data_IF_802608623406
#
_entry.id   IF_802608623406
#
_cell.length_a   1.000
_cell.length_b   1.000
_cell.length_c   1.000
_cell.angle_alpha   90.00
_cell.angle_beta   90.00
_cell.angle_gamma   90.00
#
_symmetry.space_group_name_H-M   'P 1'
#
loop_
_entity.id
_entity.type
_entity.pdbx_description
1 polymer ?
#
# COMPACT_ATOMS: atom_id res chain seq x y z
N UNK A 1 10.68 -4.22 -8.56
CA UNK A 1 10.22 -2.99 -8.27
C UNK A 1 10.78 -2.75 -6.56
N UNK A 2 11.40 -2.02 -6.51
CA UNK A 2 12.14 -1.28 -5.24
C UNK A 2 11.44 -1.06 -3.88
N UNK A 3 11.32 -0.97 -3.13
CA UNK A 3 10.20 0.13 -2.33
C UNK A 3 11.26 0.77 -1.43
N UNK A 4 11.18 1.60 0.13
CA UNK A 4 11.10 1.83 1.05
C UNK A 4 9.87 2.47 2.28
N UNK A 5 9.93 2.62 3.25
CA UNK A 5 9.51 2.75 4.51
C UNK A 5 9.65 4.34 4.75
N UNK A 6 8.27 4.89 5.04
CA UNK A 6 8.84 6.06 5.84
C UNK A 6 8.34 5.74 7.15
N UNK A 7 9.72 6.66 8.13
CA UNK A 7 9.31 6.96 9.67
C UNK A 7 7.77 7.09 9.81
N UNK A 8 6.92 7.39 9.53
CA UNK A 8 5.77 7.46 10.15
C UNK A 8 5.21 5.92 10.05
N UNK A 9 5.43 4.80 8.41
CA UNK A 9 5.34 3.93 8.27
C UNK A 9 5.53 3.20 9.36
N UNK A 10 6.76 2.84 10.03
CA UNK A 10 7.36 2.18 10.67
C UNK A 10 7.04 2.06 11.74
N UNK A 11 6.63 3.06 12.30
CA UNK A 11 6.33 3.39 13.64
C UNK A 11 4.41 3.27 13.46
N UNK A 12 3.75 3.49 12.62
CA UNK A 12 2.74 2.74 12.60
C UNK A 12 2.62 1.29 12.47
N UNK A 13 3.46 0.55 11.69
CA UNK A 13 3.60 -0.71 11.21
C UNK A 13 4.13 -1.71 12.79
N UNK A 14 5.20 -0.40 13.94
CA UNK A 14 5.28 -1.44 14.64
C UNK A 14 4.15 -1.18 15.77
N UNK A 15 3.42 -0.35 15.44
CA UNK A 15 1.50 -0.16 16.76
C UNK A 15 0.79 -0.94 16.32
N UNK A 16 0.86 -1.59 15.19
CA UNK A 16 0.31 -2.79 14.95
C UNK A 16 -0.17 -3.94 15.50
N UNK A 17 -1.18 -4.68 15.37
CA UNK A 17 -1.46 -5.95 16.31
C UNK A 17 -0.65 -7.21 15.56
N UNK A 18 -0.08 -7.64 16.43
CA UNK A 18 1.09 -8.87 15.19
C UNK A 18 0.15 -9.71 14.03
N UNK A 19 -1.27 -10.01 14.19
CA UNK A 19 -1.84 -10.60 13.33
C UNK A 19 -2.35 -9.70 12.17
N UNK A 20 -2.40 -8.14 12.37
CA UNK A 20 -3.11 -7.19 11.59
C UNK A 20 -2.00 -7.46 10.58
N UNK A 21 -0.13 -7.39 11.52
CA UNK A 21 1.11 -6.98 10.49
C UNK A 21 1.03 -8.53 9.70
N UNK A 22 0.57 -10.10 10.02
CA UNK A 22 0.82 -10.87 9.07
C UNK A 22 -0.12 -10.91 8.08
N UNK A 23 -1.47 -10.56 8.59
CA UNK A 23 -2.50 -10.05 7.01
C UNK A 23 -2.07 -8.89 6.39
N UNK A 24 -1.34 -8.33 6.57
CA UNK A 24 -1.03 -7.10 5.58
C UNK A 24 0.33 -7.69 4.76
N UNK A 25 1.24 -8.70 5.37
CA UNK A 25 2.08 -8.87 4.73
C UNK A 25 1.63 -10.17 3.57
N UNK A 26 0.53 -10.76 3.88
CA UNK A 26 0.16 -12.07 3.51
C UNK A 26 -0.37 -11.27 2.02
N UNK A 27 -1.29 -10.11 1.80
CA UNK A 27 -2.02 -9.28 0.91
C UNK A 27 -0.90 -8.79 0.28
N UNK A 28 0.28 -8.52 0.79
CA UNK A 28 1.28 -8.33 -0.29
C UNK A 28 1.72 -9.26 -1.05
N UNK A 29 2.41 -10.12 -0.49
CA UNK A 29 2.85 -11.47 -1.20
C UNK A 29 1.53 -11.82 -2.24
N UNK A 30 0.08 -12.17 -1.69
CA UNK A 30 -0.40 -13.07 -2.57
C UNK A 30 -1.25 -12.52 -3.84
N UNK A 31 -1.21 -10.92 -3.34
CA UNK A 31 -2.02 -9.73 -4.29
C UNK A 31 -1.42 -8.70 -4.78
N UNK A 32 -0.48 -7.61 -4.17
CA UNK A 32 -0.22 -6.96 -4.60
C UNK A 32 1.23 -6.97 -5.09
N UNK A 33 1.96 -7.60 -5.03
CA UNK A 33 3.10 -7.82 -5.47
C UNK A 33 2.90 -8.54 -6.81
N UNK A 34 2.57 -9.40 -6.89
CA UNK A 34 1.85 -9.80 -8.25
C UNK A 34 1.35 -9.44 -9.02
N UNK A 35 0.16 -8.59 -8.59
CA UNK A 35 -0.36 -7.31 -9.50
C UNK A 35 0.25 -6.30 -10.14
N UNK A 36 1.59 -6.05 -9.06
CA UNK A 36 2.06 -4.90 -9.49
C UNK A 36 3.32 -5.47 -10.72
N UNK A 37 3.55 -6.78 -10.39
CA UNK A 37 4.72 -6.98 -11.40
C UNK A 37 4.10 -7.66 -13.00
N UNK A 38 2.44 -7.87 -12.67
CA UNK A 38 1.68 -7.91 -14.10
C UNK A 38 1.26 -6.55 -14.56
N UNK A 39 2.02 -4.88 -13.67
CA UNK A 39 1.52 -3.89 -14.71
C UNK A 39 0.11 -3.37 -14.15
N UNK A 40 -0.46 -3.88 -12.87
CA UNK A 40 -1.30 -3.33 -12.22
C UNK A 40 -1.36 -1.46 -12.49
N UNK A 41 0.05 -1.30 -12.29
CA UNK A 41 -0.02 0.64 -12.17
C UNK A 41 -0.60 1.15 -13.90
N UNK A 42 -0.32 0.52 -14.67
CA UNK A 42 -0.68 0.76 -15.75
C UNK A 42 -2.80 1.02 -16.37
N UNK A 43 -2.76 -0.02 -15.69
CA UNK A 43 -4.46 0.50 -15.17
C UNK A 43 -5.09 -1.25 -16.02
N UNK A 44 -4.64 -1.84 -16.85
CA UNK A 44 -4.25 -3.01 -17.88
C UNK A 44 -2.97 -3.91 -17.26
N UNK A 45 -3.11 -5.34 -16.23
CA UNK A 45 -4.36 -5.63 -16.24
C UNK A 45 -4.77 -4.89 -14.97
N UNK A 46 -5.86 -4.49 -14.73
CA UNK A 46 -6.88 -4.32 -13.29
C UNK A 46 -6.34 -4.84 -11.71
N UNK A 47 -6.23 -3.93 -10.53
CA UNK A 47 -5.63 -4.73 -9.72
C UNK A 47 -7.04 -5.87 -9.45
N UNK A 48 -6.28 -6.48 -8.60
CA UNK A 48 -7.19 -7.72 -7.63
C UNK A 48 -8.38 -7.45 -7.64
N UNK A 49 -9.75 -7.69 -7.31
CA UNK A 49 -11.18 -7.31 -6.48
C UNK A 49 -11.04 -7.31 -4.82
N UNK A 50 -9.85 -7.67 -4.52
CA UNK A 50 -9.75 -7.91 -2.81
C UNK A 50 -8.76 -6.96 -2.19
N UNK A 51 -8.28 -6.48 -3.06
CA UNK A 51 -7.59 -5.28 -2.87
C UNK A 51 -8.48 -3.89 -3.36
N UNK A 52 -8.42 -2.92 -2.70
CA UNK A 52 -9.27 -1.54 -2.96
C UNK A 52 -8.10 -0.55 -3.12
N UNK A 53 -7.57 -0.69 -3.92
CA UNK A 53 -6.59 0.76 -4.52
C UNK A 53 -6.83 1.87 -5.43
N UNK A 54 -6.97 2.75 -4.98
CA UNK A 54 -7.59 3.78 -5.92
C UNK A 54 -6.15 5.32 -5.58
N UNK A 55 -5.78 6.38 -6.05
CA UNK A 55 -5.45 7.40 -6.39
C UNK A 55 -6.12 8.79 -5.25
N UNK A 56 -5.70 8.50 -4.23
CA UNK A 56 -6.21 10.29 -3.33
C UNK A 56 -6.43 11.39 -4.86
N UNK A 57 -7.47 12.08 -4.12
CA UNK A 57 -8.12 13.11 -5.22
C UNK A 57 -7.06 14.28 -5.06
N UNK A 58 -5.92 14.65 -6.26
CA UNK A 58 -5.32 15.79 -6.14
C UNK A 58 -3.86 15.55 -5.50
N UNK A 59 -3.52 14.31 -5.37
CA UNK A 59 -2.02 14.01 -4.77
C UNK A 59 -1.80 12.96 -5.43
N UNK A 60 -0.25 12.64 -5.04
CA UNK A 60 0.21 11.57 -5.92
C UNK A 60 -0.06 10.49 -4.91
N UNK A 61 -0.35 10.69 -4.27
CA UNK A 61 -0.68 9.03 -2.78
C UNK A 61 -2.08 8.32 -3.39
N UNK A 62 -1.45 7.03 -3.39
CA UNK A 62 -2.17 5.79 -3.25
C UNK A 62 -2.84 5.45 -1.66
N UNK A 63 -4.13 4.87 -2.13
CA UNK A 63 -4.93 4.61 -0.88
C UNK A 63 -4.79 2.48 -1.52
N UNK A 64 -4.40 2.09 -0.41
CA UNK A 64 -4.56 0.33 -0.25
C UNK A 64 -5.89 0.02 0.79
N UNK A 65 -6.54 -0.42 0.82
CA UNK A 65 -7.96 -1.43 1.51
C UNK A 65 -7.29 -2.62 1.34
N UNK A 66 -6.45 -3.35 2.61
CA UNK A 66 -6.33 -5.02 2.29
C UNK A 66 -6.86 -6.04 3.05
N UNK A 67 -7.45 -5.07 4.08
CA UNK A 67 -8.24 -5.85 4.52
C UNK A 67 -9.43 -5.35 4.92
N UNK A 68 -10.96 -6.14 5.08
CA UNK A 68 -12.16 -5.17 5.16
C UNK A 68 -13.03 -6.06 6.47
N UNK A 69 -12.07 -7.09 7.13
CA UNK A 69 -12.60 -7.05 8.48
C UNK A 69 -12.51 -6.27 9.70
N UNK A 70 -13.17 -5.91 10.28
CA UNK A 70 -13.10 -4.72 11.52
C UNK A 70 -12.05 -5.01 12.69
N UNK A 71 -10.90 -4.37 12.85
CA UNK A 71 -10.24 -2.22 12.10
C UNK A 71 -10.25 -3.00 10.72
N UNK A 72 -10.89 -2.38 9.81
CA UNK A 72 -10.06 -2.55 8.11
C UNK A 72 -8.93 -1.72 7.71
N UNK A 73 -7.93 -2.83 7.61
CA UNK A 73 -7.15 -2.35 6.77
C UNK A 73 -6.18 -1.55 6.03
N UNK A 74 -5.47 -0.55 5.94
CA UNK A 74 -5.48 0.60 5.32
C UNK A 74 -4.07 0.85 5.23
N UNK A 75 -3.46 1.24 4.03
CA UNK A 75 -2.31 1.88 3.89
C UNK A 75 -2.19 2.72 2.91
N UNK A 76 -1.21 3.48 2.99
CA UNK A 76 -0.89 4.55 1.66
C UNK A 76 0.16 4.65 1.58
N UNK A 77 0.86 4.87 -0.61
CA UNK A 77 2.00 4.81 -0.43
C UNK A 77 1.86 5.64 -2.00
N UNK A 78 3.07 6.11 -2.26
CA UNK A 78 3.65 7.13 -3.56
C UNK A 78 4.56 6.11 -4.34
N UNK A 79 4.19 6.55 -5.73
CA UNK A 79 5.61 5.78 -6.17
C UNK A 79 6.55 7.37 -6.71
N UNK A 80 7.72 7.00 -6.74
CA UNK A 80 9.11 7.82 -7.16
C UNK A 80 9.63 7.85 -8.34
N UNK A 81 10.41 8.61 -8.92
CA UNK A 81 11.01 8.14 -10.26
C UNK A 81 12.18 7.31 -9.42
N UNK A 82 12.26 5.92 -9.59
CA UNK A 82 14.11 5.56 -9.26
C UNK A 82 14.94 6.12 -10.10
N UNK A 83 16.15 5.54 -9.69
CA UNK A 83 17.59 5.38 -10.84
C UNK A 83 16.68 4.22 -12.03
N UNK A 84 17.67 4.49 -13.45
CA UNK A 84 17.18 3.71 -14.38
C UNK A 84 15.79 3.28 -14.69
N UNK A 85 14.87 4.88 -14.53
CA UNK A 85 13.57 4.48 -14.49
C UNK A 85 12.80 3.68 -13.97
N UNK A 86 12.95 2.64 -12.89
CA UNK A 86 12.39 1.82 -12.68
C UNK A 86 11.57 2.74 -11.13
N UNK A 87 10.58 2.31 -11.43
CA UNK A 87 9.71 3.00 -9.98
C UNK A 87 10.01 2.58 -8.88
N UNK A 88 9.86 3.52 -7.37
CA UNK A 88 10.15 3.32 -6.30
C UNK A 88 8.77 3.62 -5.51
N UNK A 89 8.48 2.26 -4.92
CA UNK A 89 7.05 2.30 -4.07
C UNK A 89 7.87 2.54 -2.26
N UNK A 90 7.27 4.27 -2.16
CA UNK A 90 7.33 4.20 -0.85
C UNK A 90 6.34 4.34 -0.21
N UNK A 91 5.99 3.66 1.05
CA UNK A 91 5.15 3.50 1.65
C UNK A 91 5.05 4.39 2.68
N UNK A 92 3.88 5.28 3.04
CA UNK A 92 3.77 6.17 3.95
C UNK A 92 3.27 5.84 5.33
N UNK A 93 1.81 5.47 5.05
CA UNK A 93 1.18 5.08 6.45
C UNK A 93 0.19 3.55 6.01
N UNK A 94 -0.07 2.94 7.60
CA UNK A 94 -0.26 1.99 7.53
C UNK A 94 -1.39 1.91 8.93
N UNK A 95 -2.56 1.43 8.57
CA UNK A 95 -3.41 1.12 10.06
C UNK A 95 -4.70 1.09 9.71
N UNK A 96 -5.89 2.16 10.49
CA UNK A 96 -7.16 2.16 10.04
C UNK A 96 -7.67 3.29 8.99
N UNK A 97 -8.94 3.11 9.17
CA UNK A 97 -9.09 4.94 8.24
C UNK A 97 -8.46 5.68 9.18
N UNK A 98 -8.04 6.26 10.29
CA UNK A 98 -7.46 7.25 11.09
C UNK A 98 -5.97 7.77 10.17
N UNK A 99 -5.06 6.98 9.08
CA UNK A 99 -4.20 7.28 8.61
C UNK A 99 -4.14 8.25 7.64
N UNK A 100 -5.61 8.44 6.79
CA UNK A 100 -6.17 9.50 5.84
C UNK A 100 -5.77 10.88 6.14
N UNK A 101 -6.20 11.45 8.09
CA UNK A 101 -5.81 12.59 7.97
C UNK A 101 -4.52 13.17 8.16
N UNK A 102 -3.35 12.48 7.72
CA UNK A 102 -1.91 12.73 7.49
C UNK A 102 -1.35 11.82 6.67
N UNK A 103 -1.88 11.48 5.17
CA UNK A 103 -1.39 10.04 3.91
C UNK A 103 0.14 10.39 3.80
#
# INVERSE_FOLDING_TARGET
MRYRTSSAFDRDFAGLPPEHRGMFLTALRDHFLPAVGAGAFAGTPPWPRRLRIHRLTGSSIYSLTWNFSSPDGRATFHLEQGPDTEPILVWRRIGDHGIYGNP
#
